data_IF_000940980489
#
_entry.id   IF_000940980489
#
_cell.length_a   1.000
_cell.length_b   1.000
_cell.length_c   1.000
_cell.angle_alpha   90.00
_cell.angle_beta   90.00
_cell.angle_gamma   90.00
#
_symmetry.space_group_name_H-M   'P 1'
#
loop_
_entity.id
_entity.type
_entity.pdbx_description
1 polymer ?
#
# COMPACT_ATOMS: atom_id res chain seq x y z
N UNK A 1 6.01 -15.29 -9.78
CA UNK A 1 4.65 -15.19 -8.33
C UNK A 1 4.58 -13.71 -8.20
N UNK A 2 5.46 -12.81 -7.74
CA UNK A 2 4.99 -11.43 -7.41
C UNK A 2 4.42 -10.84 -8.77
N UNK A 3 4.05 -11.00 -10.15
CA UNK A 3 3.40 -10.47 -11.04
C UNK A 3 1.66 -10.66 -10.66
N UNK A 4 1.20 -11.89 -10.41
CA UNK A 4 -0.14 -12.34 -10.32
C UNK A 4 -0.32 -12.23 -8.33
N UNK A 5 0.60 -11.48 -7.71
CA UNK A 5 0.28 -10.78 -6.41
C UNK A 5 -0.52 -9.61 -6.67
N UNK A 6 0.58 -8.86 -7.66
CA UNK A 6 0.14 -7.57 -8.22
C UNK A 6 -1.02 -7.57 -8.98
N UNK A 7 -1.36 -8.43 -9.97
CA UNK A 7 -2.37 -8.37 -10.70
C UNK A 7 -3.48 -8.47 -10.57
N UNK A 8 -3.68 -9.25 -9.13
CA UNK A 8 -4.90 -9.70 -7.77
C UNK A 8 -5.05 -8.12 -7.04
N UNK A 9 -4.37 -7.75 -6.82
CA UNK A 9 -4.23 -6.29 -5.79
C UNK A 9 -4.32 -5.31 -6.64
N UNK A 10 -4.05 -5.42 -7.78
CA UNK A 10 -4.87 -4.37 -9.02
C UNK A 10 -5.87 -4.60 -9.52
N UNK A 11 -6.33 -5.98 -9.96
CA UNK A 11 -7.88 -6.10 -10.39
C UNK A 11 -8.72 -5.82 -9.34
N UNK A 12 -8.88 -6.55 -7.62
CA UNK A 12 -9.37 -6.04 -6.75
C UNK A 12 -9.80 -4.82 -5.89
N UNK A 13 -8.25 -3.93 -6.12
CA UNK A 13 -8.57 -2.40 -5.94
C UNK A 13 -9.45 -1.36 -6.84
N UNK A 14 -9.11 -2.09 -8.23
CA UNK A 14 -9.81 -1.28 -9.25
C UNK A 14 -11.26 -1.46 -8.92
N UNK A 15 -11.87 -2.87 -8.53
CA UNK A 15 -13.03 -3.13 -8.34
C UNK A 15 -14.11 -2.59 -7.01
N UNK A 16 -12.97 -2.12 -6.19
CA UNK A 16 -13.60 -1.79 -4.69
C UNK A 16 -13.71 -0.10 -5.00
N UNK A 17 -12.85 0.76 -5.95
CA UNK A 17 -12.89 2.32 -6.10
C UNK A 17 -13.59 2.34 -7.56
N UNK A 18 -14.14 1.42 -8.10
CA UNK A 18 -14.52 1.67 -9.65
C UNK A 18 -15.54 2.54 -10.26
N UNK A 19 -16.42 3.27 -8.85
CA UNK A 19 -17.48 4.32 -8.47
C UNK A 19 -16.80 5.65 -8.01
N UNK A 20 -15.37 5.63 -7.91
CA UNK A 20 -14.75 6.66 -7.74
C UNK A 20 -14.14 7.06 -9.04
N UNK A 21 -14.22 8.36 -9.33
CA UNK A 21 -13.82 8.99 -10.93
C UNK A 21 -12.50 9.67 -10.47
N UNK A 22 -12.42 9.89 -9.18
CA UNK A 22 -11.02 10.91 -9.00
C UNK A 22 -9.91 10.00 -8.22
N UNK A 23 -9.90 8.56 -8.26
CA UNK A 23 -9.21 7.63 -7.58
C UNK A 23 -8.68 6.55 -8.20
N UNK A 24 -7.23 6.32 -8.85
CA UNK A 24 -6.54 5.51 -9.92
C UNK A 24 -5.61 4.75 -9.06
N UNK A 25 -6.39 3.38 -9.58
CA UNK A 25 -5.56 1.93 -8.81
C UNK A 25 -3.77 2.49 -8.27
N UNK A 26 -2.81 3.00 -9.23
CA UNK A 26 -1.67 3.16 -8.89
C UNK A 26 -1.43 4.05 -7.45
N UNK A 27 -2.24 5.16 -7.99
CA UNK A 27 -2.47 6.06 -6.90
C UNK A 27 -2.87 5.09 -5.39
N UNK A 28 -3.81 4.75 -5.24
CA UNK A 28 -4.67 3.73 -4.06
C UNK A 28 -3.41 3.04 -3.20
N UNK A 29 -2.86 2.26 -4.20
CA UNK A 29 -1.67 1.45 -3.99
C UNK A 29 -0.29 1.34 -3.88
N UNK A 30 -0.10 3.00 -4.34
CA UNK A 30 1.50 3.68 -3.93
C UNK A 30 1.18 4.37 -2.44
N UNK A 31 0.03 5.11 -2.19
CA UNK A 31 -0.22 5.66 -0.66
C UNK A 31 -0.48 3.99 0.00
N UNK A 32 -0.61 3.01 -0.22
CA UNK A 32 -0.92 1.81 1.07
C UNK A 32 0.35 1.28 1.04
N UNK A 33 0.86 1.24 0.49
CA UNK A 33 2.72 0.77 0.17
C UNK A 33 3.49 1.88 0.86
N UNK A 34 3.42 3.05 0.96
CA UNK A 34 4.01 4.27 1.55
C UNK A 34 3.71 4.05 3.20
N UNK A 35 2.33 3.57 3.48
CA UNK A 35 1.66 3.49 5.13
C UNK A 35 2.54 2.52 5.46
N UNK A 36 2.68 1.12 4.83
CA UNK A 36 3.25 -0.03 5.13
C UNK A 36 4.69 0.25 5.16
N UNK A 37 5.01 1.25 4.49
CA UNK A 37 6.94 1.56 4.80
C UNK A 37 6.91 2.91 6.44
N UNK A 38 5.83 3.51 6.44
CA UNK A 38 5.14 4.25 7.56
C UNK A 38 5.25 3.60 9.08
N UNK A 39 4.43 2.63 8.96
CA UNK A 39 4.69 1.49 10.19
C UNK A 39 5.97 0.73 10.33
N UNK A 40 6.54 0.32 9.23
CA UNK A 40 8.07 -0.14 9.72
C UNK A 40 8.75 0.89 9.98
N UNK A 41 9.09 2.34 9.65
CA UNK A 41 9.51 3.03 10.11
C UNK A 41 9.24 3.58 11.47
N UNK A 42 7.97 3.76 11.67
CA UNK A 42 7.63 4.01 13.19
C UNK A 42 7.81 2.54 14.62
N UNK A 43 7.91 1.37 13.94
CA UNK A 43 8.31 0.62 14.88
C UNK A 43 9.62 0.35 14.64
N UNK A 44 10.55 0.59 13.52
CA UNK A 44 12.22 0.59 14.01
C UNK A 44 12.75 1.82 14.75
N UNK A 45 12.13 2.69 14.72
CA UNK A 45 12.27 4.30 15.65
C UNK A 45 11.57 3.44 16.72
N UNK A 46 10.58 3.12 17.37
CA UNK A 46 10.21 2.83 18.80
C UNK A 46 11.01 1.87 19.55
N UNK A 47 11.35 0.66 18.30
CA UNK A 47 12.40 -0.36 19.15
C UNK A 47 14.02 -0.04 19.02
N UNK A 48 14.02 1.05 18.36
CA UNK A 48 16.13 1.79 18.22
C UNK A 48 16.51 3.19 18.77
N UNK A 49 15.27 3.47 19.00
CA UNK A 49 15.60 5.16 18.90
C UNK A 49 16.12 5.80 18.26
N UNK A 50 15.98 5.13 16.74
CA UNK A 50 16.74 6.08 15.47
C UNK A 50 15.94 6.22 14.79
N UNK A 51 15.76 7.94 14.40
CA UNK A 51 14.91 8.66 13.69
C UNK A 51 14.93 7.65 11.74
N UNK A 52 14.15 7.56 11.03
CA UNK A 52 14.31 6.43 10.48
C UNK A 52 13.99 7.93 8.92
N UNK A 53 13.56 9.05 9.32
CA UNK A 53 13.39 9.95 8.95
C UNK A 53 13.89 10.93 7.36
N UNK A 54 15.20 10.43 7.63
CA UNK A 54 15.74 11.19 6.08
C UNK A 54 15.75 9.74 4.81
N UNK A 55 15.55 8.55 5.32
CA UNK A 55 15.30 7.36 4.24
C UNK A 55 13.91 7.69 3.97
N UNK A 56 12.47 8.34 4.34
CA UNK A 56 11.79 7.74 4.16
C UNK A 56 11.23 8.89 3.24
N UNK A 57 11.91 10.09 3.37
CA UNK A 57 11.47 11.50 2.66
C UNK A 57 11.78 10.98 0.69
N UNK A 58 12.09 10.30 0.09
CA UNK A 58 12.79 10.10 -0.94
C UNK A 58 12.25 8.66 -1.11
N UNK A 59 11.45 7.54 -0.49
CA UNK A 59 10.66 6.30 -1.12
C UNK A 59 9.31 6.69 -1.43
N UNK A 60 8.58 7.90 -1.37
CA UNK A 60 7.18 8.43 -1.66
C UNK A 60 7.24 7.89 -3.59
N UNK A 61 8.15 9.13 -3.85
CA UNK A 61 8.12 9.74 -5.11
C UNK A 61 8.31 8.20 -6.01
N UNK A 62 9.56 7.66 -5.73
CA UNK A 62 9.98 6.49 -6.11
C UNK A 62 9.06 5.28 -6.34
N UNK A 63 8.27 5.12 -5.13
CA UNK A 63 7.62 4.10 -5.19
C UNK A 63 6.27 4.22 -6.17
N UNK A 64 5.84 5.86 -5.88
CA UNK A 64 4.96 5.56 -7.08
C UNK A 64 5.30 5.81 -8.48
N UNK A 65 6.20 6.54 -8.77
CA UNK A 65 6.93 5.92 -10.00
C UNK A 65 7.08 4.74 -10.96
N UNK A 66 7.41 3.69 -9.66
CA UNK A 66 7.50 2.27 -10.21
C UNK A 66 6.45 1.64 -10.44
N UNK A 67 5.34 1.58 -9.58
CA UNK A 67 3.98 1.24 -9.58
C UNK A 67 3.66 2.01 -10.77
N UNK A 68 3.79 3.01 -11.41
CA UNK A 68 2.80 3.56 -12.15
C UNK A 68 3.15 3.14 -13.32
N UNK A 69 4.82 3.30 -14.21
CA UNK A 69 5.36 2.28 -14.96
C UNK A 69 5.19 0.82 -15.07
N UNK A 70 5.34 0.12 -13.78
CA UNK A 70 4.71 -0.90 -13.47
C UNK A 70 3.45 -1.50 -14.62
N UNK A 71 2.67 -0.98 -13.99
CA UNK A 71 1.07 -1.53 -14.24
C UNK A 71 1.13 -0.83 -16.10
N UNK A 72 1.51 0.72 -15.98
CA UNK A 72 1.50 1.50 -17.60
C UNK A 72 2.25 0.72 -18.55
N UNK A 73 3.68 0.14 -18.25
CA UNK A 73 4.27 -1.03 -19.29
C UNK A 73 3.47 -1.78 -19.48
N UNK A 74 3.24 -1.67 -21.25
CA UNK A 74 3.00 -2.61 -22.07
C UNK A 74 1.11 -2.54 -21.64
N UNK A 75 0.87 -1.62 -20.82
CA UNK A 75 -0.79 -1.39 -20.90
C UNK A 75 -1.28 -3.16 -19.94
N UNK A 76 -0.11 -3.13 -19.09
CA UNK A 76 -0.44 -4.05 -18.13
C UNK A 76 -1.55 -4.48 -17.50
N UNK A 77 -2.23 -3.31 -17.42
CA UNK A 77 -3.64 -2.84 -16.24
C UNK A 77 -4.85 -3.29 -17.35
N UNK A 78 -4.25 -3.33 -18.78
CA UNK A 78 -5.88 -3.94 -19.52
C UNK A 78 -5.67 -5.57 -19.78
N UNK A 79 -4.63 -6.17 -19.31
CA UNK A 79 -4.18 -7.50 -19.42
C UNK A 79 -5.18 -8.13 -18.33
N UNK A 80 -4.63 -7.40 -17.69
CA UNK A 80 -5.07 -7.98 -15.50
C UNK A 80 -6.89 -7.09 -15.76
N UNK A 81 -7.34 -6.39 -16.36
CA UNK A 81 -8.58 -6.19 -16.01
C UNK A 81 -9.55 -7.26 -17.23
N UNK A 82 -9.03 -7.69 -18.35
CA UNK A 82 -9.38 -8.68 -19.12
C UNK A 82 -9.23 -10.24 -18.92
N UNK A 83 -8.12 -10.30 -17.66
CA UNK A 83 -8.48 -11.46 -17.31
C UNK A 83 -9.01 -11.80 -16.09
N UNK A 84 -10.22 -12.75 -16.27
CA UNK A 84 -11.34 -12.96 -15.78
C UNK A 84 -11.03 -14.27 -14.44
N UNK A 85 -9.56 -14.43 -14.11
CA UNK A 85 -9.35 -15.44 -13.50
C UNK A 85 -8.87 -14.84 -12.24
N UNK A 86 -8.99 -13.75 -11.81
CA UNK A 86 -9.05 -12.49 -10.47
C UNK A 86 -9.99 -12.69 -10.15
N UNK A 87 -11.45 -12.69 -10.82
CA UNK A 87 -13.02 -12.24 -10.19
C UNK A 87 -13.11 -13.98 -9.77
N UNK A 88 -12.34 -14.52 -9.73
CA UNK A 88 -12.97 -16.17 -8.65
C UNK A 88 -12.39 -15.93 -7.43
N UNK A 89 -11.56 -15.15 -7.22
CA UNK A 89 -10.99 -14.74 -5.68
C UNK A 89 -11.72 -13.83 -4.99
N UNK A 90 -11.13 -13.87 -3.64
CA UNK A 90 -12.13 -13.23 -3.02
C UNK A 90 -11.24 -11.96 -2.81
N UNK A 91 -12.03 -10.93 -2.13
CA UNK A 91 -11.89 -9.55 -2.34
C UNK A 91 -10.99 -9.58 -0.50
N UNK A 92 -11.22 -10.54 0.42
CA UNK A 92 -10.74 -10.43 1.44
C UNK A 92 -9.58 -9.88 1.54
N UNK A 93 -8.27 -10.64 0.90
CA UNK A 93 -6.99 -10.15 1.00
C UNK A 93 -6.69 -8.65 0.39
N UNK A 94 -6.98 -8.57 -0.80
CA UNK A 94 -7.19 -7.20 -0.90
C UNK A 94 -7.00 -5.88 0.08
N UNK A 95 -8.92 -6.46 0.90
CA UNK A 95 -8.98 -5.53 1.39
C UNK A 95 -8.48 -5.46 3.06
N UNK A 96 -8.07 -6.18 3.32
CA UNK A 96 -7.28 -6.49 4.68
C UNK A 96 -5.60 -6.23 3.84
N UNK A 97 -5.02 -6.07 2.63
CA UNK A 97 -4.26 -5.68 2.28
C UNK A 97 -4.21 -4.15 2.20
N UNK A 98 -5.21 -3.57 2.12
CA UNK A 98 -6.22 -2.03 2.06
C UNK A 98 -6.00 -1.36 3.66
N UNK A 99 -6.85 -2.26 4.14
CA UNK A 99 -6.68 -1.60 5.88
C UNK A 99 -5.76 -1.55 7.16
N UNK A 100 -5.16 -2.74 6.47
CA UNK A 100 -3.81 -3.20 7.99
C UNK A 100 -2.97 -1.93 8.25
N UNK A 101 -2.72 -1.27 7.28
CA UNK A 101 -1.41 -0.24 7.69
C UNK A 101 -2.09 0.78 8.59
N UNK A 102 -3.48 1.02 8.28
CA UNK A 102 -4.29 2.23 9.28
C UNK A 102 -4.41 1.50 10.40
N UNK A 103 -4.75 0.09 10.34
CA UNK A 103 -4.76 -0.88 11.72
C UNK A 103 -3.46 -0.46 12.49
N UNK A 104 -2.38 -0.78 12.51
CA UNK A 104 -0.97 -1.01 13.03
C UNK A 104 -0.89 0.63 13.53
N UNK A 105 -1.05 1.64 12.28
CA UNK A 105 -1.04 3.33 12.53
C UNK A 105 -1.63 3.72 13.85
N UNK A 106 -3.08 3.03 13.96
CA UNK A 106 -4.08 3.20 15.13
C UNK A 106 -3.26 2.65 16.27
N UNK A 107 -2.99 1.46 16.25
CA UNK A 107 -2.24 1.01 17.46
C UNK A 107 -1.17 1.14 18.12
N UNK A 108 0.06 1.58 16.97
CA UNK A 108 1.00 2.50 17.48
C UNK A 108 0.95 3.51 17.90
N UNK A 109 -0.07 4.56 17.58
CA UNK A 109 -0.40 6.13 17.92
C UNK A 109 -1.22 5.79 19.94
N UNK A 110 -1.80 5.01 20.04
CA UNK A 110 -2.49 4.12 20.79
C UNK A 110 -1.11 3.54 22.22
N UNK A 111 0.18 3.18 21.38
CA UNK A 111 1.20 2.59 21.96
C UNK A 111 1.96 4.29 22.75
N UNK A 112 1.66 4.92 21.86
CA UNK A 112 2.80 6.12 21.71
C UNK A 112 2.04 7.39 22.97
N UNK A 113 1.09 7.10 23.14
CA UNK A 113 -0.09 8.03 24.02
C UNK A 113 0.25 7.56 25.37
N UNK A 114 -0.11 5.88 25.43
CA UNK A 114 -0.12 5.04 26.73
C UNK A 114 1.59 5.16 26.91
N UNK A 115 2.49 5.28 26.61
CA UNK A 115 4.04 4.76 26.81
C UNK A 115 5.18 6.07 26.96
N UNK A 116 4.49 7.11 26.93
CA UNK A 116 5.53 8.12 26.98
C UNK A 116 6.91 8.34 25.90
N UNK A 117 6.69 8.26 24.98
CA UNK A 117 7.85 7.98 23.58
C UNK A 117 8.08 9.26 23.61
N UNK A 118 9.81 9.55 24.53
CA UNK A 118 10.07 10.81 24.66
C UNK A 118 10.37 11.75 23.33
N UNK A 119 9.55 12.71 23.28
CA UNK A 119 9.68 13.68 22.05
C UNK A 119 10.69 14.13 21.52
#
# INVERSE_FOLDING_TARGET
MIHRILGYLWYKTEYLIRHSDSWHVPDVLSIIIMFYGVDIALIYWAATSVNPGPLFLLAFPLIWIILYIYYHYKRRYLKIREDESYKKYSNIWAILFLILPFIILIVLLFMADKFYMPY
#
